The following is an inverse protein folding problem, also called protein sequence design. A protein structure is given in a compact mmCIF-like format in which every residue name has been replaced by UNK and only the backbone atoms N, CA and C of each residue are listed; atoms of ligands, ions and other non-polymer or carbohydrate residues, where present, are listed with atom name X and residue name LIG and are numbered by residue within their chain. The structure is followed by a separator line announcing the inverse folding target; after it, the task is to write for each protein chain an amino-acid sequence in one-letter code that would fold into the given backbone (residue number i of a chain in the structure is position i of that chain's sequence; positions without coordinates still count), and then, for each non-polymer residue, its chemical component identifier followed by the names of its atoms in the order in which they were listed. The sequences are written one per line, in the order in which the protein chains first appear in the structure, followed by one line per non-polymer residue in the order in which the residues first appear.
data_IF_532055258566
#
_entry.id   IF_532055258566
#
_cell.length_a   1.000
_cell.length_b   1.000
_cell.length_c   1.000
_cell.angle_alpha   90.00
_cell.angle_beta   90.00
_cell.angle_gamma   90.00
#
_symmetry.space_group_name_H-M   'P 1'
#
loop_
_entity.id
_entity.type
_entity.pdbx_description
1 polymer ?
#
# COMPACT_ATOMS: atom_id res chain seq x y z
N UNK A 1 5.89 -2.16 -46.06
CA UNK A 1 6.65 -2.63 -45.42
C UNK A 1 6.64 -2.40 -44.25
N UNK A 2 5.91 -3.46 -43.51
CA UNK A 2 6.15 -3.10 -41.37
C UNK A 2 6.53 -4.59 -41.06
N UNK A 3 7.69 -4.52 -40.14
CA UNK A 3 8.36 -5.66 -39.55
C UNK A 3 7.57 -5.77 -38.00
N UNK A 4 7.32 -7.00 -38.27
CA UNK A 4 6.19 -8.11 -37.08
C UNK A 4 7.33 -7.83 -36.01
N UNK A 5 7.34 -7.39 -34.44
CA UNK A 5 8.02 -7.68 -33.34
C UNK A 5 7.37 -8.96 -32.79
N UNK A 6 8.68 -9.75 -32.94
CA UNK A 6 8.82 -10.93 -31.89
C UNK A 6 8.57 -11.14 -30.40
N UNK A 7 7.59 -11.51 -30.24
CA UNK A 7 7.95 -11.70 -28.27
C UNK A 7 9.23 -12.67 -27.88
N UNK A 8 9.97 -12.20 -27.00
CA UNK A 8 11.24 -12.49 -26.90
C UNK A 8 10.52 -13.73 -25.46
N UNK A 9 10.71 -14.79 -26.18
CA UNK A 9 10.55 -16.24 -25.25
C UNK A 9 11.71 -16.19 -23.97
N UNK A 10 11.60 -15.94 -22.55
CA UNK A 10 12.60 -16.63 -21.94
C UNK A 10 11.94 -16.22 -20.75
N UNK A 11 10.67 -16.56 -20.54
CA UNK A 11 9.73 -16.64 -18.90
C UNK A 11 9.72 -18.15 -18.86
N UNK A 12 10.65 -18.76 -18.14
CA UNK A 12 10.42 -19.93 -17.38
C UNK A 12 9.29 -19.62 -16.36
N UNK A 13 7.96 -20.31 -16.74
CA UNK A 13 6.65 -19.62 -16.12
C UNK A 13 7.03 -20.41 -14.65
N UNK A 14 7.09 -20.25 -13.27
CA UNK A 14 6.44 -20.90 -12.11
C UNK A 14 5.40 -22.53 -11.87
N UNK A 15 4.54 -22.06 -12.91
CA UNK A 15 3.79 -23.29 -13.24
C UNK A 15 4.10 -24.83 -13.19
N UNK A 16 5.40 -24.59 -13.90
CA UNK A 16 5.72 -26.14 -14.60
C UNK A 16 6.68 -26.83 -13.31
N UNK A 17 7.14 -26.51 -12.41
CA UNK A 17 7.81 -26.92 -11.44
C UNK A 17 6.60 -27.26 -10.33
N UNK A 18 6.00 -26.72 -9.90
CA UNK A 18 4.83 -26.78 -8.74
C UNK A 18 3.86 -28.58 -9.40
N UNK A 19 4.14 -28.44 -10.32
CA UNK A 19 3.25 -29.66 -11.13
C UNK A 19 4.17 -30.89 -10.98
N UNK A 20 4.97 -30.65 -10.81
CA UNK A 20 6.69 -31.96 -10.94
C UNK A 20 6.52 -32.07 -9.81
N UNK A 21 6.88 -31.19 -8.75
CA UNK A 21 6.66 -31.38 -7.08
C UNK A 21 5.27 -32.39 -6.47
N UNK A 22 4.29 -31.88 -7.11
CA UNK A 22 3.32 -32.65 -6.64
C UNK A 22 2.88 -34.22 -7.25
N UNK A 23 3.51 -34.27 -8.46
CA UNK A 23 3.74 -35.41 -8.87
C UNK A 23 4.44 -36.16 -8.17
N UNK A 24 5.71 -35.87 -7.87
CA UNK A 24 6.49 -36.57 -7.26
C UNK A 24 5.70 -37.32 -5.79
N UNK A 25 5.47 -35.86 -5.06
CA UNK A 25 5.06 -36.79 -3.72
C UNK A 25 3.55 -37.43 -3.89
N UNK A 26 3.02 -37.59 -5.10
CA UNK A 26 1.96 -38.39 -5.12
C UNK A 26 2.78 -39.95 -5.25
N UNK A 27 3.27 -39.71 -6.37
CA UNK A 27 4.18 -41.39 -6.72
C UNK A 27 4.76 -42.32 -5.19
N UNK A 28 5.60 -41.28 -4.39
CA UNK A 28 6.33 -41.33 -2.80
C UNK A 28 5.35 -42.01 -1.98
N UNK A 29 4.20 -41.64 -1.95
CA UNK A 29 2.52 -41.85 -1.09
C UNK A 29 1.68 -43.30 -1.71
N UNK A 30 1.91 -43.32 -3.00
CA UNK A 30 1.72 -44.54 -3.71
C UNK A 30 2.28 -45.58 -3.16
N UNK A 31 3.75 -45.31 -3.50
CA UNK A 31 4.81 -46.52 -3.26
C UNK A 31 4.93 -46.94 -1.73
N UNK A 32 5.02 -45.74 -1.13
CA UNK A 32 4.60 -46.31 0.04
C UNK A 32 3.59 -47.61 0.57
N UNK A 33 2.11 -46.62 -0.15
CA UNK A 33 1.05 -47.20 0.50
C UNK A 33 0.69 -48.93 -0.09
N UNK A 34 1.54 -48.97 -1.39
CA UNK A 34 1.43 -50.60 -1.33
C UNK A 34 2.29 -51.51 -0.81
N UNK A 35 3.75 -50.91 -0.16
CA UNK A 35 4.40 -51.83 -0.14
C UNK A 35 4.34 -51.68 2.14
N UNK A 36 4.19 -53.25 2.08
CA UNK A 36 3.71 -53.27 3.70
C UNK A 36 5.01 -53.22 4.70
N UNK A 37 6.25 -53.55 4.13
CA UNK A 37 7.30 -53.37 4.31
C UNK A 37 8.09 -52.04 5.24
N UNK A 38 7.25 -50.99 4.44
CA UNK A 38 7.57 -49.68 4.86
C UNK A 38 7.04 -48.85 6.49
N UNK A 39 8.06 -48.68 6.46
CA UNK A 39 8.41 -48.08 8.08
C UNK A 39 7.68 -46.85 7.79
N UNK A 40 6.56 -46.66 8.62
CA UNK A 40 5.73 -45.16 8.61
C UNK A 40 6.20 -44.12 9.22
N UNK A 41 7.10 -44.71 10.67
CA UNK A 41 8.15 -43.51 11.68
C UNK A 41 8.62 -42.93 10.87
N UNK A 42 9.49 -43.81 9.97
CA UNK A 42 10.72 -43.40 9.33
C UNK A 42 10.29 -42.54 8.26
N UNK A 43 9.18 -42.48 7.44
CA UNK A 43 8.35 -41.36 6.26
C UNK A 43 8.22 -40.38 7.13
N UNK A 44 7.20 -40.74 8.03
CA UNK A 44 6.94 -39.21 8.69
C UNK A 44 8.38 -38.07 9.10
N UNK A 45 9.49 -38.61 9.38
CA UNK A 45 10.64 -38.00 9.79
C UNK A 45 11.00 -37.38 8.36
N UNK A 46 11.14 -38.13 7.72
CA UNK A 46 11.58 -38.11 6.41
C UNK A 46 10.47 -36.27 5.58
N UNK A 47 9.53 -36.89 6.25
CA UNK A 47 8.55 -35.79 5.54
C UNK A 47 8.75 -34.38 6.04
N UNK A 48 8.68 -34.45 7.70
CA UNK A 48 9.25 -33.35 8.27
C UNK A 48 10.53 -32.97 8.24
N UNK A 49 11.44 -33.35 7.76
CA UNK A 49 13.08 -32.71 7.33
C UNK A 49 12.75 -32.11 5.65
N UNK A 50 12.15 -32.92 5.21
CA UNK A 50 11.72 -31.93 3.85
C UNK A 50 11.19 -30.69 4.01
N UNK A 51 9.65 -30.75 4.36
CA UNK A 51 9.25 -29.56 5.15
C UNK A 51 9.99 -28.39 5.82
N UNK A 52 11.04 -28.72 6.72
CA UNK A 52 11.98 -27.98 7.04
C UNK A 52 12.72 -27.06 6.38
N UNK A 53 12.96 -28.48 5.49
CA UNK A 53 14.10 -27.47 4.24
C UNK A 53 13.19 -26.71 3.53
N UNK A 54 11.95 -27.28 2.90
CA UNK A 54 11.17 -26.10 2.35
C UNK A 54 11.33 -24.42 2.99
N UNK A 55 10.45 -24.85 4.50
CA UNK A 55 10.64 -23.54 5.45
C UNK A 55 11.59 -22.81 5.04
N UNK A 56 13.21 -23.01 5.45
CA UNK A 56 14.36 -22.39 5.25
C UNK A 56 14.29 -21.91 4.36
N UNK A 57 14.32 -22.77 2.74
CA UNK A 57 14.57 -21.95 1.47
C UNK A 57 13.53 -20.71 1.36
N UNK A 58 12.34 -21.14 1.72
CA UNK A 58 11.39 -19.76 1.98
C UNK A 58 11.71 -18.74 2.52
N UNK A 59 12.41 -18.80 3.61
CA UNK A 59 12.46 -17.96 4.55
C UNK A 59 13.79 -17.26 4.33
N UNK A 60 15.05 -17.73 3.41
CA UNK A 60 16.28 -17.47 2.90
C UNK A 60 15.57 -16.48 1.75
N UNK A 61 14.64 -16.62 0.82
CA UNK A 61 14.45 -16.20 -0.38
C UNK A 61 13.78 -14.84 0.15
N UNK A 62 13.03 -14.74 1.53
CA UNK A 62 11.96 -13.81 1.61
C UNK A 62 13.15 -12.96 2.41
N UNK A 63 14.00 -13.45 3.11
CA UNK A 63 15.25 -12.35 3.62
C UNK A 63 16.08 -11.95 2.85
N UNK A 64 16.39 -12.43 1.03
CA UNK A 64 16.93 -12.06 0.14
C UNK A 64 16.39 -10.84 -0.15
N UNK A 65 14.62 -11.38 -0.26
CA UNK A 65 13.69 -10.20 -1.28
C UNK A 65 13.50 -8.76 -0.49
N UNK A 66 13.39 -9.26 0.86
CA UNK A 66 13.37 -8.24 1.79
C UNK A 66 14.33 -7.54 1.54
N UNK A 67 15.59 -7.25 1.99
CA UNK A 67 16.66 -7.13 2.16
C UNK A 67 17.07 -6.21 0.63
N UNK A 68 16.37 -6.50 -0.35
CA UNK A 68 16.46 -5.49 -1.88
C UNK A 68 15.23 -5.00 -1.63
N UNK A 69 14.33 -5.07 -1.36
CA UNK A 69 13.25 -4.17 -1.70
C UNK A 69 13.16 -2.94 -0.19
N UNK A 70 13.85 -3.47 0.47
CA UNK A 70 14.07 -2.05 1.80
C UNK A 70 15.18 -1.27 1.12
N UNK A 71 16.16 -1.54 0.00
CA UNK A 71 17.02 -0.37 -0.59
C UNK A 71 15.90 0.74 -1.62
N UNK A 72 14.28 0.17 -1.98
CA UNK A 72 13.89 0.94 -3.01
C UNK A 72 12.58 1.44 -2.28
N UNK A 73 12.41 1.29 -1.35
CA UNK A 73 11.43 2.10 -0.48
C UNK A 73 12.01 3.81 -0.09
N UNK A 74 10.70 4.38 -0.62
CA UNK A 74 10.84 5.51 -0.29
C UNK A 74 10.85 5.93 1.46
N UNK A 75 11.22 7.69 1.60
CA UNK A 75 10.59 7.96 3.09
C UNK A 75 9.30 8.88 2.32
N UNK A 76 7.90 8.67 2.84
CA UNK A 76 6.63 8.93 2.49
C UNK A 76 6.38 10.45 3.58
N UNK A 77 6.58 11.14 2.17
CA UNK A 77 5.60 12.68 3.14
C UNK A 77 4.33 12.75 4.09
N UNK A 78 4.43 13.55 4.52
CA UNK A 78 3.53 13.98 5.58
C UNK A 78 2.46 14.47 4.65
N UNK A 79 1.12 14.32 4.17
CA UNK A 79 0.32 15.09 3.50
C UNK A 79 -1.31 14.84 4.30
N UNK A 80 -1.66 14.17 4.98
CA UNK A 80 -2.59 14.22 5.74
C UNK A 80 -2.62 15.58 7.09
N UNK A 81 -3.45 15.93 7.64
CA UNK A 81 -3.56 17.13 8.59
C UNK A 81 -4.42 15.97 9.72
N UNK A 82 -4.31 15.76 10.90
CA UNK A 82 -4.70 15.44 11.85
C UNK A 82 -4.54 16.84 12.88
N UNK A 83 -4.93 16.41 14.22
CA UNK A 83 -4.93 17.13 15.57
C UNK A 83 -4.00 17.52 16.19
N UNK A 84 -2.48 16.77 15.91
CA UNK A 84 -1.48 16.61 16.22
C UNK A 84 -0.31 16.99 15.30
N UNK A 85 -0.69 17.54 14.31
CA UNK A 85 0.46 17.38 13.13
C UNK A 85 0.08 16.92 11.97
N UNK A 86 0.86 17.38 10.75
CA UNK A 86 1.10 16.56 9.71
C UNK A 86 1.26 14.51 10.08
N UNK A 87 0.77 13.83 8.78
CA UNK A 87 0.78 12.83 8.86
C UNK A 87 1.18 12.23 7.48
N UNK A 88 1.49 10.62 6.96
CA UNK A 88 1.17 9.88 5.72
C UNK A 88 -0.10 9.32 5.59
N UNK A 89 -1.10 9.16 4.72
CA UNK A 89 -1.78 8.90 5.04
C UNK A 89 -2.05 7.49 4.33
N UNK A 90 -2.72 6.21 4.83
CA UNK A 90 -3.20 4.95 4.74
C UNK A 90 -2.42 5.08 3.10
N UNK A 91 -3.72 5.88 2.31
CA UNK A 91 -3.74 5.60 0.60
C UNK A 91 -2.06 6.12 0.06
N UNK A 92 -1.83 6.99 0.77
CA UNK A 92 -0.56 7.45 0.15
C UNK A 92 0.92 6.50 0.28
N UNK A 93 0.71 5.72 1.35
CA UNK A 93 1.57 4.61 1.87
C UNK A 93 1.56 3.51 1.15
N UNK A 94 0.24 3.39 0.82
CA UNK A 94 -0.46 2.09 0.15
C UNK A 94 0.02 2.33 -1.59
N UNK A 95 -0.23 2.98 -1.96
CA UNK A 95 0.40 3.52 -3.45
C UNK A 95 1.88 3.69 -3.81
N UNK A 96 2.63 4.13 -2.85
CA UNK A 96 4.03 3.83 -3.24
C UNK A 96 4.98 2.54 -2.85
N UNK A 97 4.14 1.77 -2.00
CA UNK A 97 4.84 0.51 -1.39
C UNK A 97 4.09 -0.65 -2.33
N UNK A 98 2.96 -0.39 -2.78
CA UNK A 98 2.38 -1.38 -3.49
C UNK A 98 3.52 -1.67 -5.04
N UNK A 99 3.73 -1.33 -5.56
CA UNK A 99 4.55 -1.33 -6.80
C UNK A 99 5.75 -2.09 -6.82
N UNK A 100 6.60 -1.69 -5.74
CA UNK A 100 7.79 -1.96 -5.19
C UNK A 100 7.64 -3.29 -4.73
N UNK A 101 6.96 -3.43 -3.78
CA UNK A 101 6.18 -4.87 -3.05
C UNK A 101 5.97 -6.06 -3.70
N UNK A 102 5.70 -5.72 -5.05
CA UNK A 102 4.77 -6.61 -6.13
C UNK A 102 5.76 -6.64 -6.98
N UNK A 103 7.20 -5.88 -7.01
CA UNK A 103 8.73 -6.12 -7.96
C UNK A 103 9.25 -7.24 -7.29
N UNK A 104 9.51 -7.12 -6.14
CA UNK A 104 9.88 -8.25 -4.92
C UNK A 104 9.11 -9.53 -4.85
N UNK A 105 8.26 -9.71 -5.26
CA UNK A 105 7.64 -10.56 -4.87
C UNK A 105 6.47 -10.73 -3.72
N UNK A 106 6.09 -9.69 -3.03
CA UNK A 106 5.56 -9.54 -2.04
C UNK A 106 4.20 -8.73 -2.07
N UNK A 107 3.22 -9.33 -0.95
CA UNK A 107 2.04 -8.80 -0.91
C UNK A 107 1.56 -8.67 0.73
N UNK A 108 0.70 -7.56 1.22
CA UNK A 108 0.33 -7.50 2.45
C UNK A 108 -1.58 -7.35 2.43
N UNK A 109 -1.71 -7.81 3.72
CA UNK A 109 -2.71 -8.56 3.76
C UNK A 109 -3.46 -7.50 5.64
N UNK A 110 -4.49 -7.25 5.49
CA UNK A 110 -5.08 -7.00 7.22
C UNK A 110 -6.11 -7.58 7.61
N UNK A 111 -5.82 -8.18 8.78
CA UNK A 111 -6.71 -8.67 9.60
C UNK A 111 -7.18 -7.70 10.74
N UNK A 112 -8.65 -7.62 11.06
CA UNK A 112 -9.01 -7.19 12.35
C UNK A 112 -9.92 -7.84 13.10
N UNK A 113 -9.64 -7.53 14.39
CA UNK A 113 -10.73 -8.40 15.18
C UNK A 113 -11.12 -7.47 16.30
N UNK A 114 -12.49 -7.60 16.54
CA UNK A 114 -12.81 -6.94 18.38
C UNK A 114 -12.21 -7.44 19.43
N UNK A 115 -11.68 -7.13 20.56
CA UNK A 115 -11.26 -7.77 21.76
C UNK A 115 -12.16 -6.93 22.88
N UNK A 116 -12.08 -6.94 23.95
CA UNK A 116 -12.60 -6.48 25.04
C UNK A 116 -11.85 -5.10 25.20
N UNK A 117 -10.41 -4.82 24.50
CA UNK A 117 -9.64 -3.62 25.24
C UNK A 117 -9.62 -2.99 24.28
N UNK A 118 -10.19 -3.23 22.88
CA UNK A 118 -9.74 -2.43 21.98
C UNK A 118 -10.12 -3.30 20.21
N UNK A 119 -9.43 -2.87 19.48
CA UNK A 119 -9.42 -3.43 18.02
C UNK A 119 -8.12 -3.99 17.63
N UNK A 120 -7.86 -5.11 17.65
CA UNK A 120 -6.35 -5.19 17.02
C UNK A 120 -6.62 -5.47 15.39
N UNK A 121 -5.55 -4.65 14.98
CA UNK A 121 -5.25 -4.94 13.67
C UNK A 121 -3.96 -5.62 13.54
N UNK A 122 -3.73 -6.62 12.78
CA UNK A 122 -2.78 -7.53 12.30
C UNK A 122 -2.26 -7.25 10.69
N UNK A 123 -1.16 -6.64 10.66
CA UNK A 123 -0.68 -6.82 9.47
C UNK A 123 0.18 -8.53 8.70
N UNK A 124 0.08 -8.61 7.74
CA UNK A 124 0.85 -9.75 7.72
C UNK A 124 1.26 -9.96 6.54
N UNK A 125 2.57 -9.40 6.08
CA UNK A 125 3.43 -9.41 4.74
C UNK A 125 3.83 -11.08 4.76
N UNK A 126 3.55 -11.18 3.23
CA UNK A 126 3.68 -12.60 2.74
C UNK A 126 4.38 -12.59 1.31
N UNK A 127 5.63 -13.29 1.16
CA UNK A 127 6.48 -13.56 0.11
C UNK A 127 5.93 -14.54 -1.32
N UNK A 128 6.05 -14.84 -2.26
CA UNK A 128 5.67 -15.69 -3.14
C UNK A 128 6.12 -16.79 -2.77
N UNK A 129 7.49 -17.11 -2.20
CA UNK A 129 7.82 -18.22 -2.01
C UNK A 129 7.67 -19.07 -0.09
N UNK A 130 6.25 -18.24 -0.42
CA UNK A 130 5.75 -18.98 0.88
C UNK A 130 6.26 -18.84 2.25
N UNK A 131 6.91 -17.97 2.80
CA UNK A 131 6.89 -17.20 4.30
C UNK A 131 6.06 -15.95 4.01
N UNK A 132 6.06 -15.90 5.61
CA UNK A 132 5.02 -14.41 6.09
C UNK A 132 5.58 -14.06 7.53
N UNK A 133 5.09 -13.10 7.50
CA UNK A 133 5.78 -12.13 8.63
C UNK A 133 4.15 -11.39 8.87
N UNK A 134 4.40 -11.31 10.67
CA UNK A 134 2.95 -10.62 11.35
C UNK A 134 3.06 -10.12 12.42
N UNK A 135 2.42 -8.33 12.02
CA UNK A 135 2.95 -7.37 13.46
C UNK A 135 1.39 -7.08 13.41
N UNK A 136 0.97 -7.06 15.00
CA UNK A 136 -0.36 -6.56 15.64
C UNK A 136 -0.34 -5.44 16.31
N UNK A 137 -1.13 -4.59 16.49
CA UNK A 137 -1.43 -3.38 17.11
C UNK A 137 -2.90 -3.15 17.98
N UNK A 138 -3.14 -3.40 19.20
CA UNK A 138 -4.38 -3.05 19.83
C UNK A 138 -4.71 -1.38 20.03
N UNK A 139 -6.11 -0.91 19.70
CA UNK A 139 -6.30 0.48 19.59
C UNK A 139 -7.24 0.62 20.37
N UNK A 140 -7.66 1.18 21.50
CA UNK A 140 -8.88 1.54 21.63
C UNK A 140 -9.68 1.95 20.61
N UNK A 141 -11.16 2.47 20.50
CA UNK A 141 -11.84 2.52 19.36
C UNK A 141 -11.72 4.28 19.36
N UNK A 142 -11.60 5.07 18.40
CA UNK A 142 -11.26 6.47 18.33
C UNK A 142 -12.71 7.41 18.94
N UNK A 143 -12.77 7.83 19.61
CA UNK A 143 -13.92 8.39 20.25
C UNK A 143 -13.39 9.94 20.45
N UNK A 144 -12.35 10.52 19.32
CA UNK A 144 -11.84 11.99 19.46
C UNK A 144 -13.24 12.49 18.47
N UNK A 145 -13.49 14.12 18.75
CA UNK A 145 -14.70 14.59 17.97
C UNK A 145 -16.20 13.49 18.41
N UNK A 146 -16.82 14.08 17.61
CA UNK A 146 -18.23 14.00 18.15
C UNK A 146 -18.53 12.40 17.03
N UNK A 147 -17.92 11.47 17.09
CA UNK A 147 -17.92 10.76 16.04
C UNK A 147 -18.73 9.73 16.76
N UNK A 148 -19.53 9.20 15.95
CA UNK A 148 -20.18 7.81 16.52
C UNK A 148 -19.87 6.75 16.47
N UNK A 149 -19.88 5.38 16.94
CA UNK A 149 -19.41 4.19 17.26
C UNK A 149 -18.55 3.40 16.08
N UNK A 150 -19.24 3.54 14.66
CA UNK A 150 -18.87 3.03 13.41
C UNK A 150 -17.75 3.78 12.98
N UNK A 151 -17.97 5.12 13.09
CA UNK A 151 -16.68 5.98 12.87
C UNK A 151 -15.87 5.83 13.70
N UNK A 152 -16.08 5.39 15.49
CA UNK A 152 -14.93 5.90 16.10
C UNK A 152 -13.48 4.52 15.38
N UNK A 153 -14.61 2.80 15.04
CA UNK A 153 -14.32 1.54 14.59
C UNK A 153 -13.45 1.87 13.69
N UNK A 154 -13.98 2.94 12.59
CA UNK A 154 -13.61 2.91 11.25
C UNK A 154 -11.59 4.10 11.46
N UNK A 155 -11.90 4.68 11.82
CA UNK A 155 -11.03 5.42 12.18
C UNK A 155 -9.43 4.56 13.32
N UNK A 156 -9.76 3.89 13.89
CA UNK A 156 -8.52 2.94 14.84
C UNK A 156 -7.79 2.53 13.29
N UNK A 157 -9.28 1.87 13.05
CA UNK A 157 -9.01 0.29 12.12
C UNK A 157 -7.77 1.14 10.86
N UNK A 158 -8.22 2.24 10.29
CA UNK A 158 -7.19 3.01 9.52
C UNK A 158 -6.19 3.13 9.92
N UNK A 159 -5.91 4.03 10.92
CA UNK A 159 -5.00 3.95 11.51
C UNK A 159 -3.68 3.04 12.26
N UNK A 160 -4.81 2.04 12.84
CA UNK A 160 -3.82 0.72 12.94
C UNK A 160 -3.31 0.02 11.91
N UNK A 161 -3.45 -0.11 10.71
CA UNK A 161 -3.44 -0.38 9.18
C UNK A 161 -2.20 0.31 8.98
N UNK A 162 -2.12 1.68 8.66
CA UNK A 162 -1.31 2.36 8.68
C UNK A 162 0.09 2.15 9.25
N UNK A 163 0.06 1.38 10.89
CA UNK A 163 1.20 1.62 11.87
C UNK A 163 2.08 0.21 11.43
N UNK A 164 0.75 -0.61 11.44
CA UNK A 164 1.32 -1.79 11.24
C UNK A 164 2.29 -2.35 9.76
N UNK A 165 1.83 -1.56 8.79
CA UNK A 165 2.28 -1.55 7.62
C UNK A 165 3.73 -0.84 7.48
N UNK A 166 3.82 0.20 8.12
CA UNK A 166 5.09 0.63 8.35
C UNK A 166 6.18 0.18 9.12
N UNK A 167 5.15 -0.42 10.07
CA UNK A 167 6.29 -1.39 11.09
C UNK A 167 6.88 -2.46 10.23
N UNK A 168 6.07 -3.03 9.83
CA UNK A 168 6.60 -4.43 8.86
C UNK A 168 7.69 -3.88 7.18
N UNK A 169 7.24 -2.97 6.99
CA UNK A 169 7.90 -2.81 5.71
C UNK A 169 9.39 -1.54 6.41
N UNK A 170 9.54 -1.41 7.84
CA UNK A 170 10.17 -0.23 8.67
C UNK A 170 10.34 0.82 7.51
N UNK A 171 9.26 1.77 7.20
CA UNK A 171 8.84 2.84 6.35
C UNK A 171 8.89 4.46 7.79
N UNK A 172 9.87 5.34 6.97
CA UNK A 172 9.58 6.63 7.90
C UNK A 172 8.89 7.30 6.84
N UNK A 173 8.36 8.40 7.52
CA UNK A 173 7.91 9.37 7.40
C UNK A 173 8.27 10.73 7.65
N UNK A 174 7.98 12.07 6.72
CA UNK A 174 8.62 12.93 7.11
C UNK A 174 7.55 14.17 6.79
N UNK A 175 8.06 15.22 7.42
CA UNK A 175 7.61 16.47 7.12
C UNK A 175 7.98 16.66 5.60
N UNK A 176 6.86 17.77 5.10
CA UNK A 176 7.02 18.28 3.85
C UNK A 176 8.89 19.60 3.64
N UNK A 177 9.16 19.93 5.13
CA UNK A 177 9.93 21.20 5.60
C UNK A 177 11.35 20.29 5.96
N UNK A 178 11.08 18.42 5.45
CA UNK A 178 12.51 18.20 6.26
C UNK A 178 13.36 18.00 4.83
N UNK A 179 13.87 18.87 4.20
CA UNK A 179 14.55 18.62 2.94
C UNK A 179 15.83 17.60 3.07
N UNK A 180 16.17 16.60 2.86
CA UNK A 180 16.96 16.01 2.91
C UNK A 180 17.36 14.80 2.01
N UNK A 181 17.01 14.96 0.34
CA UNK A 181 16.75 13.86 -0.63
C UNK A 181 15.90 13.16 -0.33
N UNK A 182 15.10 13.25 -1.72
CA UNK A 182 13.86 12.18 -2.47
C UNK A 182 12.21 12.19 -2.16
N UNK A 183 12.14 13.77 -2.42
CA UNK A 183 10.49 13.66 -2.42
C UNK A 183 9.74 13.11 -3.68
N UNK A 184 8.84 12.24 -3.31
CA UNK A 184 8.10 11.74 -4.43
C UNK A 184 7.04 12.92 -5.54
N UNK A 185 7.55 12.39 -6.60
CA UNK A 185 6.79 13.43 -7.33
C UNK A 185 5.25 13.77 -7.26
N UNK A 186 4.99 15.10 -7.07
CA UNK A 186 3.38 15.37 -6.43
C UNK A 186 2.78 15.51 -7.64
N UNK A 187 1.50 14.41 -7.65
CA UNK A 187 0.29 14.31 -8.61
C UNK A 187 -0.39 15.45 -8.74
N UNK A 188 -0.16 15.89 -9.95
CA UNK A 188 -0.70 17.12 -10.20
C UNK A 188 -2.69 16.91 -10.61
N UNK A 189 -3.40 17.98 -10.54
CA UNK A 189 -4.99 17.81 -10.88
C UNK A 189 -4.80 17.14 -12.54
N UNK A 190 -6.06 16.11 -12.67
CA UNK A 190 -6.47 15.72 -14.11
C UNK A 190 -6.78 16.87 -15.36
N UNK A 191 -6.80 16.22 -16.31
CA UNK A 191 -6.67 17.70 -17.05
C UNK A 191 -8.51 18.08 -16.70
N UNK A 192 -9.64 17.49 -16.69
CA UNK A 192 -10.72 17.63 -15.98
C UNK A 192 -10.72 18.56 -15.37
N UNK A 193 -10.56 18.13 -14.43
CA UNK A 193 -10.36 18.70 -13.07
C UNK A 193 -9.74 20.33 -13.04
N UNK A 194 -8.36 20.25 -13.84
CA UNK A 194 -7.82 21.55 -14.58
C UNK A 194 -8.74 22.62 -14.69
N UNK A 195 -9.34 21.73 -16.13
CA UNK A 195 -10.66 22.53 -17.02
C UNK A 195 -11.86 22.88 -15.60
N UNK A 196 -12.58 22.46 -14.63
CA UNK A 196 -13.42 22.75 -13.48
C UNK A 196 -12.50 24.26 -13.49
N UNK A 197 -11.30 23.74 -12.48
CA UNK A 197 -11.01 25.28 -12.36
C UNK A 197 -10.70 26.74 -12.86
N UNK A 198 -10.38 25.91 -14.37
CA UNK A 198 -10.17 26.95 -15.21
C UNK A 198 -11.63 28.09 -15.19
N UNK A 199 -12.89 27.12 -15.40
CA UNK A 199 -14.05 27.86 -15.60
C UNK A 199 -14.87 28.33 -14.40
N UNK A 200 -14.09 28.12 -13.14
CA UNK A 200 -14.37 28.52 -12.34
C UNK A 200 -13.24 29.99 -11.89
N UNK A 201 -12.23 30.07 -11.95
CA UNK A 201 -11.11 31.46 -12.10
C UNK A 201 -11.96 32.43 -12.68
N UNK A 202 -12.28 31.85 -14.27
CA UNK A 202 -13.14 32.71 -15.19
C UNK A 202 -14.03 33.95 -14.95
N UNK A 203 -14.97 33.30 -13.85
CA UNK A 203 -15.49 33.88 -13.15
C UNK A 203 -15.60 34.73 -12.34
N UNK A 204 -13.81 34.29 -11.33
CA UNK A 204 -13.90 34.91 -10.03
C UNK A 204 -13.37 36.23 -10.29
N UNK A 205 -13.28 37.41 -9.21
CA UNK A 205 -12.85 39.01 -9.46
C UNK A 205 -11.49 39.05 -9.81
N UNK A 206 -10.95 39.81 -10.87
CA UNK A 206 -9.56 40.13 -10.93
C UNK A 206 -8.18 39.67 -9.94
N UNK A 207 -8.23 40.21 -8.94
CA UNK A 207 -7.63 40.36 -7.43
C UNK A 207 -7.98 38.66 -7.59
N UNK A 208 -8.76 37.33 -7.86
CA UNK A 208 -8.17 36.43 -7.11
C UNK A 208 -7.82 35.42 -8.44
N UNK A 209 -7.73 36.07 -9.60
CA UNK A 209 -6.97 35.35 -10.86
C UNK A 209 -6.12 35.52 -10.54
N UNK A 210 -5.60 37.13 -10.56
CA UNK A 210 -3.93 37.24 -9.84
C UNK A 210 -3.19 36.08 -9.19
N UNK A 211 -3.99 35.98 -7.75
CA UNK A 211 -3.74 35.50 -7.06
C UNK A 211 -3.46 33.80 -7.55
N UNK A 212 -4.20 33.34 -8.45
CA UNK A 212 -4.36 32.32 -8.40
C UNK A 212 -3.38 31.64 -9.66
N UNK A 213 -2.78 33.00 -10.37
CA UNK A 213 -1.85 32.63 -11.32
C UNK A 213 -0.49 32.62 -10.75
N UNK A 214 -0.27 33.78 -9.47
CA UNK A 214 0.80 33.91 -8.59
C UNK A 214 1.37 32.67 -7.73
N UNK A 215 -0.03 31.68 -7.31
CA UNK A 215 0.48 31.12 -6.48
C UNK A 215 0.44 29.64 -7.23
N UNK A 216 -0.40 28.94 -8.31
CA UNK A 216 -0.14 27.83 -9.12
C UNK A 216 0.28 28.03 -10.76
N UNK A 217 0.56 29.15 -11.08
CA UNK A 217 0.80 29.32 -12.59
C UNK A 217 -0.76 29.03 -13.37
N UNK A 218 -0.67 28.13 -13.28
CA UNK A 218 -1.93 27.68 -14.61
C UNK A 218 -2.36 26.28 -13.85
N UNK A 219 -3.61 26.47 -14.13
CA UNK A 219 -4.76 25.35 -13.67
C UNK A 219 -3.77 23.49 -13.69
N UNK A 220 -3.47 23.22 -14.41
CA UNK A 220 -2.78 22.04 -14.67
C UNK A 220 -1.70 21.77 -13.92
N UNK A 221 -1.06 22.80 -13.17
CA UNK A 221 0.09 23.09 -11.87
C UNK A 221 -0.28 22.59 -10.84
N UNK A 222 -1.65 22.82 -10.49
CA UNK A 222 -2.83 22.48 -8.67
C UNK A 222 -2.16 20.86 -9.25
N UNK A 223 -1.44 20.70 -7.41
CA UNK A 223 -1.88 19.57 -6.73
C UNK A 223 -2.93 19.12 -6.62
N UNK A 224 -3.01 17.64 -6.70
CA UNK A 224 -4.26 17.16 -7.00
C UNK A 224 -5.15 17.44 -5.56
N UNK A 225 -4.49 17.22 -4.29
CA UNK A 225 -4.20 17.57 -2.94
C UNK A 225 -5.70 18.90 -2.44
N UNK A 226 -5.07 19.85 -3.72
CA UNK A 226 -5.39 20.91 -3.30
C UNK A 226 -6.77 21.19 -4.07
N UNK A 227 -7.14 20.23 -5.10
CA UNK A 227 -8.66 20.52 -6.26
C UNK A 227 -9.74 20.65 -5.24
N UNK A 228 -10.27 19.90 -4.46
CA UNK A 228 -11.55 20.37 -3.63
C UNK A 228 -11.88 21.35 -2.83
N UNK A 229 -10.50 21.75 -2.02
CA UNK A 229 -10.81 23.14 -1.39
C UNK A 229 -10.48 24.20 -2.10
N UNK A 230 -9.81 23.97 -3.36
CA UNK A 230 -9.66 25.54 -4.06
C UNK A 230 -11.20 25.37 -5.06
N UNK A 231 -11.38 24.20 -5.30
CA UNK A 231 -12.75 24.40 -6.03
C UNK A 231 -13.51 25.05 -5.58
N UNK A 232 -14.00 24.61 -4.28
CA UNK A 232 -14.97 24.80 -3.27
C UNK A 232 -14.71 26.48 -2.54
N UNK A 233 -13.19 27.21 -2.59
CA UNK A 233 -13.34 28.37 -2.36
C UNK A 233 -13.15 29.15 -3.52
N UNK A 234 -13.13 28.79 -4.79
CA UNK A 234 -13.38 29.68 -6.12
C UNK A 234 -15.05 29.58 -6.43
N UNK A 235 -15.89 28.83 -6.55
CA UNK A 235 -17.30 28.69 -6.00
C UNK A 235 -17.94 29.24 -5.34
N UNK A 236 -17.65 29.67 -3.78
CA UNK A 236 -17.73 31.29 -3.01
C UNK A 236 -17.85 32.56 -3.87
N UNK A 237 -16.39 32.47 -4.21
CA UNK A 237 -16.04 33.69 -4.59
C UNK A 237 -16.19 33.89 -6.11
N UNK A 238 -16.70 32.86 -6.33
CA UNK A 238 -17.83 32.94 -7.99
C UNK A 238 -18.94 33.53 -8.06
N UNK A 239 -19.70 33.16 -6.68
CA UNK A 239 -21.08 33.84 -6.32
C UNK A 239 -21.12 35.45 -5.81
N UNK A 240 -21.23 36.48 -6.54
CA UNK A 240 -21.61 37.69 -5.71
C UNK A 240 -22.64 37.89 -4.73
N UNK A 241 -22.27 38.01 -2.85
CA UNK A 241 -23.16 38.03 -1.90
C UNK A 241 -24.38 38.99 -2.45
N UNK A 242 -25.62 38.16 -2.23
CA UNK A 242 -26.68 38.69 -2.17
C UNK A 242 -26.58 39.20 -0.65
N UNK A 243 -26.66 40.53 -0.47
CA UNK A 243 -26.42 41.56 0.47
C UNK A 243 -27.15 41.44 1.89
N UNK A 244 -26.66 41.71 2.79
CA UNK A 244 -27.00 42.07 4.31
C UNK A 244 -28.63 42.84 3.80
N UNK A 245 -29.30 42.43 4.51
CA UNK A 245 -30.84 43.25 5.15
C UNK A 245 -30.80 42.19 6.49
#
# INVERSE_FOLDING_TARGET
MAIPIQPDANGKTPVTQSLQDSTAIIQVIERAALNPEVDIDKMERLLQMQERVLDRQALMAYSAAMAAMQTELPSIAERGQGNNGAYATLEDIVDTVRPIMQKHGFAVSFRIQTQERGIQVTGVLMHQDGHREETSMLLPADTSGSKNAVQAFGSSTSYGKRYVLCALLNITTRGQDDNGQAAAPVKLVTSFQAGQLRQLITVCPAATQEWFVGKYGEAEQVPRSDFDKLRASLQKRARPDRQHH
#
